data_IF_979780060929
#
_entry.id   IF_979780060929
#
_cell.length_a   1.000
_cell.length_b   1.000
_cell.length_c   1.000
_cell.angle_alpha   90.00
_cell.angle_beta   90.00
_cell.angle_gamma   90.00
#
_symmetry.space_group_name_H-M   'P 1'
#
loop_
_entity.id
_entity.type
_entity.pdbx_description
1 polymer ?
#
# COMPACT_ATOMS: atom_id res chain seq x y z
N UNK A 1 15.73 14.06 -0.25
CA UNK A 1 15.23 12.74 -0.69
C UNK A 1 14.40 13.05 -1.49
N UNK A 2 14.38 12.57 -3.19
CA UNK A 2 13.44 11.90 -3.77
C UNK A 2 12.22 11.65 -3.31
N UNK A 3 10.61 11.89 -4.02
CA UNK A 3 9.43 11.37 -4.01
C UNK A 3 10.07 9.90 -4.60
N UNK A 4 9.34 8.96 -3.66
CA UNK A 4 9.76 7.36 -4.21
C UNK A 4 7.88 7.32 -4.56
N UNK A 5 8.03 6.42 -6.09
CA UNK A 5 7.08 6.26 -6.91
C UNK A 5 6.81 5.24 -7.46
N UNK A 6 5.67 4.60 -7.30
CA UNK A 6 5.56 3.21 -8.44
C UNK A 6 4.10 3.46 -8.98
N UNK A 7 4.09 3.02 -10.30
CA UNK A 7 3.11 3.28 -11.17
C UNK A 7 2.71 1.52 -10.73
N UNK A 8 1.60 1.11 -10.58
CA UNK A 8 0.74 -0.50 -10.75
C UNK A 8 -0.42 -0.61 -10.96
N UNK A 9 -0.95 -1.03 -12.54
CA UNK A 9 -2.24 -1.67 -13.13
C UNK A 9 -2.41 0.40 -13.47
N UNK A 10 -3.65 0.66 -12.67
CA UNK A 10 -4.07 2.55 -12.99
C UNK A 10 -3.95 3.43 -11.54
N UNK A 11 -3.01 2.92 -11.07
CA UNK A 11 -2.51 3.90 -9.75
C UNK A 11 -1.25 4.15 -10.08
N UNK A 12 -0.89 5.07 -9.44
CA UNK A 12 0.79 5.56 -8.93
C UNK A 12 0.63 5.78 -7.49
N UNK A 13 1.21 5.01 -6.63
CA UNK A 13 1.96 4.62 -5.38
C UNK A 13 2.83 6.29 -5.42
N UNK A 14 3.11 7.49 -4.39
CA UNK A 14 3.28 8.21 -4.54
C UNK A 14 4.30 8.48 -2.38
N UNK A 15 5.51 8.33 -2.26
CA UNK A 15 5.76 8.75 -1.04
C UNK A 15 6.27 9.77 -1.57
N UNK A 16 6.31 10.80 -0.43
CA UNK A 16 7.26 12.15 -0.15
C UNK A 16 7.25 12.65 0.97
N UNK A 17 8.39 12.88 2.03
CA UNK A 17 8.59 13.52 3.03
C UNK A 17 7.53 13.00 4.49
N UNK A 18 7.41 11.78 4.21
CA UNK A 18 6.52 11.30 5.34
C UNK A 18 4.73 11.13 5.09
N UNK A 19 4.84 11.97 3.81
CA UNK A 19 3.48 11.34 3.09
C UNK A 19 3.22 10.27 2.09
N UNK A 20 2.03 9.14 2.74
CA UNK A 20 2.15 8.69 1.31
C UNK A 20 0.27 9.08 1.17
N UNK A 21 0.78 8.90 -0.52
CA UNK A 21 -0.34 8.99 -1.38
C UNK A 21 -0.79 8.44 -2.87
N UNK A 22 -1.76 7.96 -3.04
CA UNK A 22 -2.60 7.27 -4.33
C UNK A 22 -3.16 8.06 -5.51
N UNK A 23 -2.73 7.90 -6.53
CA UNK A 23 -3.72 8.53 -7.37
C UNK A 23 -4.22 7.91 -8.48
N UNK A 24 -5.42 7.62 -9.25
CA UNK A 24 -5.74 7.00 -10.10
C UNK A 24 -4.50 7.25 -11.62
N UNK A 25 -4.83 6.92 -12.11
CA UNK A 25 -3.93 6.88 -13.75
C UNK A 25 -5.25 7.18 -14.46
N UNK A 26 -5.03 8.04 -15.54
CA UNK A 26 -4.26 9.23 -15.14
C UNK A 26 -4.27 10.55 -14.08
N UNK A 27 -3.31 10.59 -13.69
CA UNK A 27 -3.23 11.48 -12.38
C UNK A 27 -4.12 12.60 -12.59
N UNK A 28 -5.31 13.39 -11.49
CA UNK A 28 -5.61 14.57 -11.30
C UNK A 28 -4.43 15.20 -10.38
N UNK A 29 -5.00 16.47 -9.87
CA UNK A 29 -4.24 17.50 -9.21
C UNK A 29 -4.16 17.05 -7.74
N UNK A 30 -5.37 16.06 -7.00
CA UNK A 30 -5.36 15.35 -5.89
C UNK A 30 -5.28 14.07 -6.30
N UNK A 31 -4.46 13.69 -4.93
CA UNK A 31 -4.70 12.16 -4.92
C UNK A 31 -6.17 11.87 -4.32
N UNK A 32 -6.30 10.55 -4.82
CA UNK A 32 -7.82 9.39 -4.13
C UNK A 32 -7.62 9.27 -2.46
N UNK A 33 -5.97 9.34 -2.08
CA UNK A 33 -5.55 8.70 -0.70
C UNK A 33 -4.75 9.68 -0.60
N UNK A 34 -4.66 10.48 0.58
CA UNK A 34 -3.28 10.67 1.32
C UNK A 34 -3.29 10.70 2.83
N UNK A 35 -2.41 9.88 3.73
CA UNK A 35 -2.33 9.55 4.86
C UNK A 35 -0.90 10.18 5.11
N UNK A 36 -0.50 10.10 6.58
CA UNK A 36 0.58 10.46 6.63
C UNK A 36 1.27 9.11 7.09
N UNK A 37 2.80 8.65 6.26
CA UNK A 37 3.56 7.17 6.49
C UNK A 37 3.26 6.48 7.67
N UNK A 38 3.32 7.57 9.19
CA UNK A 38 3.47 6.58 10.18
C UNK A 38 2.17 6.20 10.90
N UNK A 39 0.93 6.40 10.10
CA UNK A 39 -0.39 5.25 10.33
C UNK A 39 -1.15 5.02 9.20
N UNK A 40 -0.02 4.96 8.01
CA UNK A 40 0.28 3.74 6.89
C UNK A 40 -0.17 2.35 7.22
N UNK A 41 -1.50 1.25 6.87
CA UNK A 41 -1.21 -0.04 6.70
C UNK A 41 -1.57 -0.21 4.96
N UNK A 42 -0.81 -1.11 5.03
CA UNK A 42 -0.81 -2.10 3.94
C UNK A 42 -0.94 -3.53 3.26
N UNK A 43 -1.83 -4.04 3.06
CA UNK A 43 -2.72 -5.22 2.96
C UNK A 43 -2.69 -5.76 1.27
N UNK A 44 -2.47 -7.06 1.01
CA UNK A 44 -2.43 -7.73 -0.04
C UNK A 44 -3.90 -8.62 0.46
N UNK A 45 -4.94 -8.47 -0.16
CA UNK A 45 -6.15 -9.30 0.33
C UNK A 45 -6.05 -10.91 -1.15
N UNK A 46 -5.46 -11.57 -0.50
CA UNK A 46 -5.22 -13.10 -2.01
C UNK A 46 -6.72 -13.71 -1.60
N UNK A 47 -7.54 -13.96 -2.68
CA UNK A 47 -8.63 -14.49 -2.64
C UNK A 47 -8.84 -16.10 -3.23
N UNK A 48 -8.91 -17.16 -2.75
CA UNK A 48 -8.74 -18.92 -3.41
C UNK A 48 -9.96 -18.92 -4.17
N UNK A 49 -9.97 -19.08 -5.82
CA UNK A 49 -10.76 -19.71 -6.44
C UNK A 49 -9.86 -20.48 -7.65
N UNK A 50 -10.75 -20.45 -8.65
CA UNK A 50 -10.16 -20.95 -10.07
C UNK A 50 -9.28 -20.50 -10.51
N UNK A 51 -8.79 -19.37 -10.28
CA UNK A 51 -7.97 -18.03 -10.58
C UNK A 51 -7.44 -17.42 -8.95
N UNK A 52 -6.46 -17.65 -8.67
CA UNK A 52 -6.12 -16.65 -7.02
C UNK A 52 -6.13 -15.34 -7.82
N UNK A 53 -6.97 -14.74 -7.24
CA UNK A 53 -7.09 -12.84 -7.13
C UNK A 53 -6.72 -12.00 -6.08
N UNK A 54 -5.99 -11.43 -6.29
CA UNK A 54 -5.81 -10.08 -4.97
C UNK A 54 -5.73 -9.16 -4.99
N UNK A 55 -6.19 -8.15 -4.14
CA UNK A 55 -6.61 -7.09 -4.06
C UNK A 55 -5.98 -6.32 -3.04
N UNK A 56 -5.22 -4.80 -3.33
CA UNK A 56 -4.55 -3.87 -2.26
C UNK A 56 -5.44 -2.87 -1.51
N UNK A 57 -5.04 -3.13 -0.74
CA UNK A 57 -5.88 -2.52 0.79
C UNK A 57 -4.93 -1.33 1.51
N UNK A 58 -5.53 -0.20 1.39
CA UNK A 58 -4.69 0.98 1.95
C UNK A 58 -5.62 1.52 2.63
N UNK A 59 -5.01 1.81 4.12
CA UNK A 59 -5.52 2.44 5.40
C UNK A 59 -4.49 2.90 6.06
N UNK A 60 -5.46 3.17 7.30
CA UNK A 60 -4.93 3.46 8.54
C UNK A 60 -5.14 2.31 9.22
N UNK A 61 -3.53 2.40 10.19
CA UNK A 61 -3.31 1.14 11.73
C UNK A 61 -3.84 1.80 12.77
N UNK A 62 -4.32 1.48 13.40
CA UNK A 62 -4.56 1.34 15.16
C UNK A 62 -3.22 2.03 15.77
N UNK A 63 -2.14 1.34 15.69
CA UNK A 63 -0.83 1.60 16.69
C UNK A 63 0.19 2.30 15.81
N UNK A 64 0.85 3.05 15.56
CA UNK A 64 2.06 3.21 15.10
C UNK A 64 3.12 2.18 14.79
N UNK A 65 3.82 1.43 15.78
CA UNK A 65 4.13 0.53 15.48
C UNK A 65 3.96 -0.76 15.09
N UNK A 66 2.45 -1.03 14.39
CA UNK A 66 1.96 -2.02 13.51
C UNK A 66 2.59 -1.81 12.42
N UNK A 67 3.16 -3.09 11.69
CA UNK A 67 4.00 -3.00 10.10
C UNK A 67 3.28 -2.01 9.31
N UNK A 68 3.59 -1.80 8.61
CA UNK A 68 3.63 -1.06 7.04
C UNK A 68 2.39 -1.53 6.23
N UNK A 69 3.39 -3.08 5.98
CA UNK A 69 2.87 -3.83 4.79
C UNK A 69 3.06 -5.28 5.42
N UNK A 70 1.82 -6.19 5.54
CA UNK A 70 1.57 -6.82 6.26
C UNK A 70 0.90 -8.08 4.77
N UNK A 71 1.40 -9.21 4.32
CA UNK A 71 0.83 -10.29 3.57
C UNK A 71 -0.36 -11.00 4.10
N UNK A 72 -0.71 -11.12 5.42
CA UNK A 72 -1.76 -11.94 6.38
C UNK A 72 -2.71 -11.26 6.37
N UNK A 73 -3.93 -11.83 6.22
CA UNK A 73 -5.13 -9.89 6.42
C UNK A 73 -5.49 -10.28 7.64
N UNK A 74 -5.12 -11.43 8.66
CA UNK A 74 -5.74 -11.20 9.98
C UNK A 74 -4.30 -10.54 11.33
N UNK A 75 -3.52 -10.05 10.54
CA UNK A 75 -2.39 -9.20 11.43
C UNK A 75 -2.54 -7.83 10.97
N UNK A 76 -3.19 -7.15 10.21
CA UNK A 76 -3.05 -5.59 10.07
C UNK A 76 -4.45 -5.44 10.33
N UNK A 77 -4.80 -4.38 11.33
CA UNK A 77 -6.26 -4.31 11.28
C UNK A 77 -6.49 -2.86 10.63
N UNK A 78 -6.93 -2.75 9.59
CA UNK A 78 -7.05 -1.11 8.69
C UNK A 78 -8.59 -0.41 9.16
N UNK A 79 -8.42 0.90 9.28
CA UNK A 79 -9.45 1.61 9.41
C UNK A 79 -9.40 2.65 8.15
N UNK A 80 -10.29 3.12 8.15
CA UNK A 80 -10.07 4.37 7.01
C UNK A 80 -10.23 3.79 5.35
N UNK A 81 -10.60 2.71 5.11
CA UNK A 81 -9.91 1.71 4.01
C UNK A 81 -10.49 2.38 2.61
N UNK A 82 -8.95 2.27 1.77
CA UNK A 82 -9.30 2.53 0.06
C UNK A 82 -9.41 1.17 -0.73
N UNK A 83 -9.64 0.82 -1.00
CA UNK A 83 -9.32 0.31 -2.47
C UNK A 83 -9.59 0.51 -4.13
N UNK A 84 -8.00 0.50 -4.35
CA UNK A 84 -7.78 1.05 -5.53
C UNK A 84 -8.74 0.24 -6.95
N UNK A 85 -8.80 -0.88 -6.52
CA UNK A 85 -9.44 -1.76 -7.36
C UNK A 85 -8.31 -2.49 -8.07
N UNK A 86 -7.30 -2.29 -8.03
CA UNK A 86 -6.40 -2.90 -8.80
C UNK A 86 -6.13 -4.55 -8.68
N UNK A 87 -6.28 -5.31 -9.38
CA UNK A 87 -5.73 -6.56 -9.51
C UNK A 87 -4.58 -6.80 -9.19
N UNK A 88 -4.18 -7.99 -7.81
CA UNK A 88 -2.84 -8.05 -7.86
C UNK A 88 -2.66 -9.80 -7.86
N UNK A 89 -1.73 -10.20 -8.49
CA UNK A 89 -1.06 -11.11 -8.90
C UNK A 89 -0.25 -11.93 -7.93
N UNK A 90 -0.31 -13.33 -7.90
CA UNK A 90 0.92 -13.76 -6.48
C UNK A 90 2.31 -13.63 -6.87
N UNK A 91 2.81 -13.32 -8.45
CA UNK A 91 3.89 -12.59 -9.21
C UNK A 91 4.15 -11.42 -8.82
N UNK A 92 3.39 -10.11 -8.59
CA UNK A 92 3.33 -9.41 -8.54
C UNK A 92 3.78 -8.49 -6.76
N UNK A 93 3.57 -9.85 -6.05
CA UNK A 93 3.57 -9.57 -4.47
C UNK A 93 5.21 -9.34 -4.29
N UNK A 94 6.62 -9.40 -4.86
CA UNK A 94 7.56 -9.25 -4.60
C UNK A 94 8.20 -7.61 -5.01
N UNK A 95 6.71 -7.61 -6.12
CA UNK A 95 6.99 -5.92 -6.68
C UNK A 95 6.59 -4.64 -5.67
N UNK A 96 5.70 -4.98 -4.96
CA UNK A 96 5.19 -4.25 -4.11
C UNK A 96 5.35 -4.42 -2.88
N UNK A 97 6.14 -5.37 -2.52
CA UNK A 97 6.32 -5.49 -1.18
C UNK A 97 7.97 -4.99 -1.49
N UNK A 98 8.79 -5.09 -2.28
CA UNK A 98 10.17 -4.36 -2.22
C UNK A 98 9.82 -2.42 -2.50
N UNK A 99 8.73 -2.31 -2.74
CA UNK A 99 8.02 -0.55 -2.23
C UNK A 99 7.90 -0.44 -1.15
N UNK A 100 6.69 -0.85 -0.59
CA UNK A 100 6.72 -0.58 0.79
C UNK A 100 8.08 -1.31 1.53
N UNK A 101 8.53 -1.96 1.51
CA UNK A 101 9.98 -1.83 2.54
C UNK A 101 10.90 -0.59 2.66
N UNK A 102 10.84 -0.53 0.90
CA UNK A 102 11.70 1.18 0.42
C UNK A 102 10.99 2.22 1.00
N UNK A 103 9.54 2.55 1.14
CA UNK A 103 8.80 3.29 2.03
C UNK A 103 8.92 3.14 3.61
N UNK A 104 8.89 1.87 3.96
CA UNK A 104 8.78 1.57 5.45
C UNK A 104 10.29 2.08 6.40
N UNK A 105 11.33 1.75 5.25
CA UNK A 105 12.95 1.84 5.54
C UNK A 105 12.72 3.86 5.94
N UNK A 106 11.98 4.54 4.78
CA UNK A 106 12.40 6.04 4.67
C UNK A 106 11.57 6.53 6.01
N UNK A 107 10.31 5.67 6.39
CA UNK A 107 9.56 6.20 7.54
C UNK A 107 10.05 5.71 8.60
N UNK A 108 11.33 5.19 9.06
CA UNK A 108 11.30 4.01 9.98
C UNK A 108 10.04 3.33 10.61
N UNK A 109 9.85 2.66 9.34
CA UNK A 109 8.63 1.68 10.08
C UNK A 109 9.67 -0.05 9.51
N UNK A 110 8.32 -1.01 10.63
CA UNK A 110 8.25 -2.04 9.81
C UNK A 110 7.47 -3.18 9.15
N UNK A 111 7.70 -4.24 7.87
CA UNK A 111 7.37 -4.79 7.11
C UNK A 111 7.01 -6.23 7.28
N UNK A 112 5.88 -6.74 7.62
CA UNK A 112 5.97 -8.24 7.85
C UNK A 112 5.50 -9.10 6.38
#
# INVERSE_FOLDING_TARGET
MEPLELEFGKVLFRYDRGIFEVFSLPPTSLPDVRVPVRWLGVRLDFFKGKTVKGSIRIGTIKSPTEPLFARLPDKLELTYTYNPGVRVQLEDEPLLRQYFTEVATRADRTVE
#
